data_IF_274221652240
#
_entry.id   IF_274221652240
#
_cell.length_a   1.000
_cell.length_b   1.000
_cell.length_c   1.000
_cell.angle_alpha   90.00
_cell.angle_beta   90.00
_cell.angle_gamma   90.00
#
_symmetry.space_group_name_H-M   'P 1'
#
loop_
_entity.id
_entity.type
_entity.pdbx_description
1 polymer ?
#
# COMPACT_ATOMS: atom_id res chain seq x y z
N UNK A 1 1.87 20.78 6.27
CA UNK A 1 1.96 19.24 6.55
C UNK A 1 1.15 19.08 7.14
N UNK A 2 1.06 19.09 9.26
CA UNK A 2 0.63 19.23 10.14
C UNK A 2 -1.21 19.55 9.75
N UNK A 3 -1.26 20.59 9.04
CA UNK A 3 -2.68 21.36 8.30
C UNK A 3 -3.60 20.32 7.59
N UNK A 4 -2.57 19.38 6.68
CA UNK A 4 -3.11 18.05 5.86
C UNK A 4 -3.38 16.93 6.77
N UNK A 5 -3.37 16.78 8.25
CA UNK A 5 -3.14 15.38 8.89
C UNK A 5 -2.08 14.67 8.90
N UNK A 6 -0.48 15.35 8.75
CA UNK A 6 0.35 14.77 8.13
C UNK A 6 1.25 14.98 9.55
N UNK A 7 2.02 14.02 10.63
CA UNK A 7 2.68 14.10 11.44
C UNK A 7 3.97 13.98 10.60
N UNK A 8 5.07 15.02 10.39
CA UNK A 8 6.21 14.46 10.15
C UNK A 8 7.29 15.04 10.53
N UNK A 9 8.47 14.67 11.24
CA UNK A 9 9.46 15.54 11.52
C UNK A 9 10.20 16.69 10.59
N UNK A 10 10.67 16.91 11.25
CA UNK A 10 12.08 18.48 10.10
C UNK A 10 12.43 18.10 10.12
N UNK A 11 13.36 16.61 10.17
CA UNK A 11 14.20 15.78 9.14
C UNK A 11 13.57 15.64 7.69
N UNK A 12 12.93 14.70 7.82
CA UNK A 12 11.63 14.27 6.86
C UNK A 12 11.21 15.40 6.02
N UNK A 13 10.63 16.46 6.69
CA UNK A 13 10.43 17.39 5.89
C UNK A 13 11.24 19.09 5.27
N UNK A 14 13.18 18.55 5.75
CA UNK A 14 14.18 18.85 4.88
C UNK A 14 14.53 18.20 3.55
N UNK A 15 14.21 16.70 4.18
CA UNK A 15 14.93 15.78 3.17
C UNK A 15 13.34 15.82 1.35
N UNK A 16 12.30 16.32 2.32
CA UNK A 16 11.25 16.41 1.19
C UNK A 16 11.48 18.08 0.30
N UNK A 17 11.93 18.80 0.99
CA UNK A 17 12.21 20.15 0.57
C UNK A 17 13.67 19.64 -0.58
N UNK A 18 14.20 19.17 -0.05
CA UNK A 18 15.79 18.84 -0.88
C UNK A 18 15.39 18.16 -2.11
N UNK A 19 14.08 16.98 -1.83
CA UNK A 19 14.31 16.02 -2.98
C UNK A 19 13.24 16.79 -4.40
N UNK A 20 12.46 17.75 -3.71
CA UNK A 20 11.49 18.49 -4.60
C UNK A 20 11.74 19.88 -4.81
N UNK A 21 12.80 20.63 -4.15
CA UNK A 21 12.74 22.34 -4.74
C UNK A 21 14.09 22.09 -5.66
N UNK A 22 13.78 21.87 -7.19
CA UNK A 22 14.11 21.98 -7.96
C UNK A 22 15.12 23.05 -8.89
N UNK A 23 14.31 24.36 -8.26
CA UNK A 23 14.89 25.83 -8.48
C UNK A 23 16.14 25.95 -7.50
N UNK A 24 16.25 25.20 -6.30
CA UNK A 24 16.94 25.55 -5.51
C UNK A 24 17.07 26.56 -4.50
N UNK A 25 15.31 27.22 -4.54
CA UNK A 25 15.21 28.27 -3.54
C UNK A 25 15.03 28.52 -2.52
N UNK A 26 15.08 27.19 -1.83
CA UNK A 26 15.06 26.71 -0.53
C UNK A 26 13.90 26.62 -0.16
N UNK A 27 12.55 26.63 -0.69
CA UNK A 27 11.08 27.13 -0.76
C UNK A 27 10.39 26.14 -1.72
N UNK A 28 9.13 25.17 -1.14
CA UNK A 28 8.65 24.83 -2.14
C UNK A 28 7.72 25.69 -2.66
N UNK A 29 7.62 26.09 -3.90
CA UNK A 29 6.46 26.67 -5.06
C UNK A 29 5.32 26.10 -5.22
N UNK A 30 4.36 26.99 -5.91
CA UNK A 30 2.95 25.74 -6.48
C UNK A 30 3.37 25.01 -7.25
N UNK A 31 4.02 24.87 -8.26
CA UNK A 31 4.32 23.91 -8.92
C UNK A 31 5.19 23.10 -8.33
N UNK A 32 6.17 23.13 -7.39
CA UNK A 32 6.99 22.22 -6.70
C UNK A 32 6.10 21.10 -6.18
N UNK A 33 5.07 22.36 -4.82
CA UNK A 33 3.86 21.90 -4.35
C UNK A 33 2.62 20.69 -5.03
N UNK A 34 2.55 21.12 -5.86
CA UNK A 34 1.77 20.26 -6.86
C UNK A 34 2.80 18.89 -7.45
N UNK A 35 3.81 18.60 -7.75
CA UNK A 35 4.37 17.48 -7.59
C UNK A 35 4.92 16.57 -6.55
N UNK A 36 4.51 17.74 -5.43
CA UNK A 36 5.33 16.96 -4.29
C UNK A 36 4.20 16.16 -3.74
N UNK A 37 2.66 16.73 -4.07
CA UNK A 37 1.55 15.94 -3.42
C UNK A 37 1.18 15.53 -4.55
N UNK A 38 1.37 15.57 -5.80
CA UNK A 38 1.01 14.44 -7.27
C UNK A 38 1.63 13.00 -6.82
N UNK A 39 3.12 13.16 -6.54
CA UNK A 39 4.17 11.95 -6.58
C UNK A 39 4.18 11.41 -5.15
N UNK A 40 4.53 11.90 -4.10
CA UNK A 40 4.24 11.72 -2.48
C UNK A 40 3.26 11.41 -1.74
N UNK A 41 2.14 12.00 -2.14
CA UNK A 41 0.69 11.71 -1.20
C UNK A 41 0.52 11.19 -2.56
N UNK A 42 0.26 10.65 -3.53
CA UNK A 42 -0.36 9.90 -4.39
C UNK A 42 0.06 8.72 -3.59
N UNK A 43 1.34 8.23 -3.30
CA UNK A 43 2.36 6.89 -3.39
C UNK A 43 2.20 6.78 -1.57
N UNK A 44 1.77 7.58 -1.09
CA UNK A 44 1.57 7.34 0.43
C UNK A 44 0.29 6.98 0.95
N UNK A 45 -0.83 7.88 0.42
CA UNK A 45 -2.02 7.17 0.25
C UNK A 45 -2.23 6.08 -0.18
N UNK A 46 -1.44 5.48 -0.88
CA UNK A 46 -1.62 3.95 -1.84
C UNK A 46 -0.84 3.09 -0.77
N UNK A 47 0.25 3.28 -0.44
CA UNK A 47 0.49 2.64 1.17
C UNK A 47 -0.38 2.25 1.72
N UNK A 48 -0.80 3.16 2.78
CA UNK A 48 -1.28 3.48 4.13
C UNK A 48 -3.21 2.40 3.35
N UNK A 49 -3.49 3.09 2.61
CA UNK A 49 -4.63 2.45 2.15
C UNK A 49 -4.53 0.64 2.08
N UNK A 50 -3.48 0.28 1.37
CA UNK A 50 -3.18 -1.17 1.22
C UNK A 50 -2.66 -1.67 2.40
N UNK A 51 -1.88 -0.79 3.43
CA UNK A 51 -1.73 -1.08 5.00
C UNK A 51 -2.41 -1.75 5.39
N UNK A 52 -3.71 -0.81 4.94
CA UNK A 52 -5.56 -1.13 5.83
C UNK A 52 -6.05 -1.94 5.31
N UNK A 53 -6.19 -2.68 4.24
CA UNK A 53 -6.64 -3.47 3.38
C UNK A 53 -5.73 -4.96 3.46
N UNK A 54 -4.42 -4.69 3.85
CA UNK A 54 -4.02 -6.45 4.22
C UNK A 54 -4.54 -6.71 6.02
N UNK A 55 -4.73 -5.23 6.61
CA UNK A 55 -5.21 -5.60 8.46
C UNK A 55 -6.48 -6.07 8.34
N UNK A 56 -7.43 -5.97 7.29
CA UNK A 56 -8.46 -6.35 7.28
C UNK A 56 -8.86 -7.95 6.44
N UNK A 57 -7.89 -8.17 6.27
CA UNK A 57 -7.73 -9.22 5.34
C UNK A 57 -7.33 -10.20 6.46
N UNK A 58 -5.63 -9.76 6.91
CA UNK A 58 -5.37 -10.58 8.22
C UNK A 58 -6.30 -10.50 9.32
N UNK A 59 -6.70 -11.48 9.72
CA UNK A 59 -7.53 -11.69 10.74
C UNK A 59 -7.03 -11.94 12.04
N UNK A 60 -5.75 -12.99 12.19
CA UNK A 60 -5.08 -13.34 12.98
C UNK A 60 -3.87 -12.20 13.47
N UNK A 61 -3.92 -10.63 12.63
CA UNK A 61 -2.87 -10.35 12.93
C UNK A 61 -1.54 -10.77 13.22
N UNK A 62 -1.16 -12.14 12.33
CA UNK A 62 -0.03 -11.96 12.57
C UNK A 62 0.72 -12.27 11.08
N UNK A 63 0.66 -10.99 10.65
CA UNK A 63 1.32 -10.44 9.35
C UNK A 63 1.66 -10.88 8.30
N UNK A 64 0.94 -11.83 7.93
CA UNK A 64 0.40 -12.78 6.40
C UNK A 64 -0.82 -12.95 6.17
N UNK A 65 -1.10 -13.16 5.12
CA UNK A 65 -3.01 -13.79 5.00
C UNK A 65 -2.62 -15.03 4.48
N UNK A 66 -3.53 -15.51 5.09
CA UNK A 66 -3.45 -17.04 4.91
C UNK A 66 -4.56 -17.76 3.86
N UNK A 67 -5.10 -19.03 3.25
CA UNK A 67 -6.45 -18.86 2.65
C UNK A 67 -7.49 -19.10 3.30
N UNK A 68 -7.30 -19.05 4.81
CA UNK A 68 -8.15 -19.12 5.93
C UNK A 68 -8.61 -17.47 5.60
N UNK A 69 -7.92 -16.83 6.13
CA UNK A 69 -8.07 -15.12 5.77
C UNK A 69 -8.88 -14.67 4.64
N UNK A 70 -8.46 -15.52 3.09
CA UNK A 70 -9.18 -15.46 2.17
C UNK A 70 -10.42 -15.61 2.03
N UNK A 71 -10.66 -17.02 2.65
CA UNK A 71 -11.68 -17.31 2.50
C UNK A 71 -12.99 -16.42 3.20
N UNK A 72 -12.74 -16.35 4.65
CA UNK A 72 -13.46 -15.33 5.65
C UNK A 72 -13.46 -14.38 4.87
N UNK A 73 -13.05 -13.12 3.99
CA UNK A 73 -13.20 -11.68 3.71
C UNK A 73 -14.09 -12.54 2.53
N UNK A 74 -13.69 -13.25 1.54
CA UNK A 74 -14.32 -13.74 0.78
C UNK A 74 -16.15 -13.97 1.05
N UNK A 75 -16.01 -14.43 2.06
CA UNK A 75 -17.60 -14.99 2.79
C UNK A 75 -18.19 -13.30 3.18
N UNK A 76 -17.35 -12.72 4.20
CA UNK A 76 -17.82 -11.45 4.38
C UNK A 76 -18.55 -10.48 3.14
N UNK A 77 -17.40 -10.09 1.91
CA UNK A 77 -18.06 -9.73 1.16
C UNK A 77 -19.23 -10.48 -0.06
N UNK A 78 -19.86 -11.66 0.32
CA UNK A 78 -20.56 -12.37 0.15
C UNK A 78 -20.48 -12.90 -1.25
N UNK A 79 -19.20 -12.98 -1.50
CA UNK A 79 -18.43 -13.33 -3.05
C UNK A 79 -18.13 -15.41 -2.09
N UNK A 80 -18.37 -15.89 -3.33
CA UNK A 80 -17.72 -17.50 -3.13
C UNK A 80 -17.14 -17.96 -4.15
N UNK A 81 -16.10 -18.00 -3.46
CA UNK A 81 -14.55 -18.36 -4.04
C UNK A 81 -14.24 -20.30 -3.76
N UNK A 82 -14.10 -20.68 -4.83
CA UNK A 82 -13.80 -22.46 -3.97
C UNK A 82 -12.86 -22.36 -3.51
N UNK A 83 -12.33 -23.42 -2.92
CA UNK A 83 -10.99 -23.52 -2.60
C UNK A 83 -9.86 -23.92 -3.55
N UNK A 84 -10.09 -23.81 -4.50
CA UNK A 84 -8.91 -23.93 -5.39
C UNK A 84 -8.72 -22.37 -5.79
N UNK A 85 -9.74 -21.49 -6.56
CA UNK A 85 -9.78 -20.63 -6.67
C UNK A 85 -8.42 -19.39 -5.58
N UNK A 86 -9.11 -19.78 -4.31
CA UNK A 86 -8.24 -19.06 -3.68
C UNK A 86 -6.65 -19.73 -3.33
N UNK A 87 -6.52 -21.07 -3.34
CA UNK A 87 -4.99 -22.08 -3.12
C UNK A 87 -4.23 -21.09 -5.02
N UNK A 88 -5.15 -21.21 -5.95
CA UNK A 88 -4.43 -20.61 -6.97
C UNK A 88 -4.26 -19.13 -6.72
N UNK A 89 -4.77 -18.16 -5.85
CA UNK A 89 -4.73 -16.79 -5.61
C UNK A 89 -3.02 -16.55 -4.50
N UNK A 90 -2.96 -17.42 -3.60
CA UNK A 90 -2.12 -17.98 -2.73
C UNK A 90 -0.53 -18.19 -3.90
N UNK A 91 -1.25 -18.95 -4.53
CA UNK A 91 0.39 -19.56 -4.93
C UNK A 91 0.83 -18.87 -6.42
N UNK A 92 -0.23 -17.73 -7.26
CA UNK A 92 0.32 -16.75 -7.47
C UNK A 92 1.25 -15.58 -6.87
N UNK A 93 0.56 -15.14 -5.64
CA UNK A 93 1.22 -14.28 -4.74
C UNK A 93 2.73 -14.45 -4.05
N UNK A 94 2.69 -15.85 -3.26
CA UNK A 94 3.81 -16.56 -2.57
C UNK A 94 4.88 -16.81 -3.74
N UNK A 95 5.98 -15.60 -3.09
CA UNK A 95 6.83 -16.03 -4.21
C UNK A 95 8.07 -16.88 -3.44
N UNK A 96 8.10 -16.68 -2.17
CA UNK A 96 8.73 -17.10 -0.89
C UNK A 96 8.81 -18.72 -0.47
N UNK A 97 7.29 -19.22 -1.02
CA UNK A 97 7.10 -20.63 -1.38
C UNK A 97 6.55 -20.96 0.22
N UNK A 98 6.26 -20.40 1.13
CA UNK A 98 5.87 -20.63 2.60
C UNK A 98 4.39 -20.96 2.67
N UNK A 99 3.07 -20.75 1.44
CA UNK A 99 2.37 -21.07 1.44
C UNK A 99 1.28 -19.77 2.20
N UNK A 100 1.63 -18.63 2.53
CA UNK A 100 1.07 -17.67 2.81
C UNK A 100 1.54 -16.70 2.19
N UNK A 101 0.74 -15.24 2.15
CA UNK A 101 1.01 -13.75 1.50
C UNK A 101 1.73 -12.58 2.41
N UNK A 102 3.05 -12.66 2.26
CA UNK A 102 3.43 -11.53 3.26
C UNK A 102 2.98 -10.22 2.84
N UNK A 103 3.71 -8.84 3.71
CA UNK A 103 2.91 -7.48 3.58
C UNK A 103 3.72 -7.17 1.47
N UNK A 104 4.88 -7.75 1.15
CA UNK A 104 6.00 -6.75 0.11
C UNK A 104 5.13 -7.97 -0.72
N UNK A 105 4.71 -9.59 -0.65
CA UNK A 105 4.45 -10.15 -1.65
C UNK A 105 2.62 -9.69 -2.06
N UNK A 106 1.63 -8.68 -1.06
CA UNK A 106 0.63 -8.35 -1.53
C UNK A 106 0.62 -7.17 -2.16
N UNK A 107 1.78 -6.16 -1.38
CA UNK A 107 2.00 -5.13 -2.44
C UNK A 107 2.23 -5.15 -3.55
N UNK A 108 3.22 -6.37 -3.88
CA UNK A 108 3.36 -6.44 -5.43
C UNK A 108 1.67 -7.05 -6.47
N UNK A 109 1.37 -8.08 -5.86
CA UNK A 109 0.35 -8.22 -6.02
C UNK A 109 -0.74 -7.20 -6.77
N UNK A 110 -0.70 -6.27 -6.02
CA UNK A 110 -2.15 -4.65 -5.95
C UNK A 110 -1.22 -3.77 -6.97
N UNK A 111 -0.06 -3.98 -6.94
CA UNK A 111 0.91 -3.26 -7.89
C UNK A 111 0.24 -3.71 -9.48
N UNK A 112 0.25 -5.18 -9.80
CA UNK A 112 0.29 -5.63 -10.43
C UNK A 112 -1.55 -5.63 -11.03
N UNK A 113 -2.53 -5.82 -10.19
CA UNK A 113 -3.55 -5.60 -10.44
C UNK A 113 -4.34 -4.61 -10.49
N UNK A 114 -4.03 -3.51 -9.94
CA UNK A 114 -3.86 -1.68 -10.01
C UNK A 114 -3.47 -1.52 -11.76
N UNK A 115 -4.94 -1.31 -12.01
CA UNK A 115 -5.23 -0.01 -13.08
C UNK A 115 -3.73 0.59 -13.40
N UNK A 116 -3.63 0.03 -14.56
CA UNK A 116 -2.68 0.92 -15.90
C UNK A 116 -3.81 2.21 -16.18
N UNK A 117 -3.61 2.91 -16.13
CA UNK A 117 -3.77 4.53 -16.71
C UNK A 117 -2.04 5.10 -17.20
#
# INVERSE_FOLDING_TARGET
>A
MRALGFEMTEEQINQMIADVDKDGSGSIDYEEFEHMMTAKIGERDSKEELTKAFSIIDQDKNGKISDVDIQRIAKELGENFTYQEIQEMVQEADRNGDGEIDFDEFIRMMRRTGYGY
#
